data_IF_677260918149
#
_entry.id   IF_677260918149
#
_cell.length_a   1.000
_cell.length_b   1.000
_cell.length_c   1.000
_cell.angle_alpha   90.00
_cell.angle_beta   90.00
_cell.angle_gamma   90.00
#
_symmetry.space_group_name_H-M   'P 1'
#
loop_
_entity.id
_entity.type
_entity.pdbx_description
1 polymer ?
#
# COMPACT_ATOMS: atom_id res chain seq x y z
N UNK A 1 51.80 -1.21 -4.58
CA UNK A 1 50.90 -2.99 -4.53
C UNK A 1 50.28 -2.85 -3.36
N UNK A 2 49.21 -2.49 -3.47
CA UNK A 2 47.91 -2.89 -2.13
C UNK A 2 46.49 -2.73 -3.03
N UNK A 3 45.99 -4.40 -3.58
CA UNK A 3 44.93 -4.74 -3.76
C UNK A 3 43.77 -4.86 -3.05
N UNK A 4 42.87 -4.05 -3.09
CA UNK A 4 41.61 -3.76 -2.34
C UNK A 4 40.89 -5.21 -2.80
N UNK A 5 40.80 -5.86 -2.73
CA UNK A 5 39.23 -7.05 -2.92
C UNK A 5 38.00 -6.12 -3.11
N UNK A 6 36.94 -5.68 -3.56
CA UNK A 6 35.99 -5.25 -3.60
C UNK A 6 35.17 -6.45 -3.79
N UNK A 7 34.61 -6.76 -2.99
CA UNK A 7 33.48 -7.91 -2.74
C UNK A 7 32.75 -7.98 -4.32
N UNK A 8 32.68 -8.83 -5.14
CA UNK A 8 31.61 -9.29 -5.36
C UNK A 8 30.30 -9.50 -4.69
N UNK A 9 29.71 -8.38 -5.00
CA UNK A 9 28.30 -8.67 -4.52
C UNK A 9 27.39 -9.23 -6.03
N UNK A 10 27.11 -10.23 -6.47
CA UNK A 10 26.18 -10.35 -7.73
C UNK A 10 25.48 -9.11 -7.58
N UNK A 11 25.55 -8.46 -8.30
CA UNK A 11 24.25 -7.33 -9.27
C UNK A 11 23.87 -8.22 -9.87
N UNK A 12 22.75 -9.05 -9.50
CA UNK A 12 21.93 -9.51 -10.24
C UNK A 12 20.85 -8.82 -10.98
N UNK A 13 20.85 -8.28 -11.81
CA UNK A 13 20.52 -7.42 -13.34
C UNK A 13 18.87 -6.63 -12.57
N UNK A 14 19.13 -5.69 -12.11
CA UNK A 14 18.55 -4.38 -12.29
C UNK A 14 17.87 -3.86 -13.19
N UNK A 15 17.56 -4.74 -14.25
CA UNK A 15 16.98 -4.95 -15.55
C UNK A 15 15.64 -4.28 -15.33
N UNK A 16 14.94 -3.49 -14.70
CA UNK A 16 13.75 -3.46 -14.31
C UNK A 16 13.11 -2.47 -15.01
N UNK A 17 12.27 -2.27 -15.71
CA UNK A 17 11.43 -1.07 -16.54
C UNK A 17 10.79 -0.41 -15.67
N UNK A 18 11.60 0.95 -16.01
CA UNK A 18 10.17 1.79 -15.69
C UNK A 18 9.19 2.18 -16.44
N UNK A 19 7.89 1.93 -15.95
CA UNK A 19 6.49 2.05 -17.17
C UNK A 19 6.76 3.51 -17.08
N UNK A 20 5.75 3.65 -18.19
CA UNK A 20 5.49 5.28 -18.34
C UNK A 20 4.10 5.39 -17.43
N UNK A 21 3.53 4.47 -17.34
CA UNK A 21 2.11 4.87 -16.71
C UNK A 21 1.76 3.54 -15.62
N UNK A 22 1.04 3.92 -15.00
CA UNK A 22 0.56 2.48 -13.94
C UNK A 22 -0.38 1.54 -14.78
N UNK A 23 -1.06 2.07 -15.56
CA UNK A 23 -1.76 0.80 -16.97
C UNK A 23 -0.93 0.40 -17.86
N UNK A 24 0.47 0.61 -17.99
CA UNK A 24 0.99 -0.14 -19.04
C UNK A 24 1.72 -0.66 -17.75
N UNK A 25 2.22 -1.06 -16.61
CA UNK A 25 2.61 -1.49 -15.45
C UNK A 25 1.48 -2.73 -15.47
N UNK A 26 0.63 -2.39 -15.30
CA UNK A 26 -0.69 -3.35 -14.92
C UNK A 26 -0.93 -4.32 -15.99
N UNK A 27 -1.23 -3.97 -17.38
CA UNK A 27 -0.59 -5.05 -18.42
C UNK A 27 0.27 -5.79 -18.45
N UNK A 28 1.39 -5.28 -18.54
CA UNK A 28 2.47 -6.01 -18.36
C UNK A 28 2.43 -7.02 -17.42
N UNK A 29 1.52 -6.81 -15.78
CA UNK A 29 1.55 -7.63 -15.03
C UNK A 29 0.40 -8.84 -15.70
N UNK A 30 -0.62 -8.22 -16.19
CA UNK A 30 -1.33 -9.24 -16.40
C UNK A 30 -1.03 -10.14 -17.59
N UNK A 31 -0.10 -9.48 -18.54
CA UNK A 31 0.55 -10.48 -19.53
C UNK A 31 1.99 -11.31 -18.41
N UNK A 32 2.41 -11.18 -17.65
CA UNK A 32 3.42 -11.91 -16.85
C UNK A 32 2.42 -13.15 -15.88
N UNK A 33 1.34 -13.22 -15.67
CA UNK A 33 0.19 -13.64 -15.10
C UNK A 33 -0.23 -14.81 -16.19
N UNK A 34 -0.29 -13.91 -17.27
CA UNK A 34 -1.09 -15.03 -18.28
C UNK A 34 -0.13 -15.97 -18.86
N UNK A 35 1.66 -15.39 -19.23
CA UNK A 35 2.59 -16.03 -19.60
C UNK A 35 3.76 -17.06 -18.71
N UNK A 36 2.83 -17.41 -16.80
CA UNK A 36 3.62 -17.87 -16.19
C UNK A 36 4.76 -17.13 -15.55
N UNK A 37 5.29 -16.15 -16.41
CA UNK A 37 6.52 -15.36 -15.70
C UNK A 37 7.00 -14.70 -14.50
N UNK A 38 7.92 -14.03 -14.40
CA UNK A 38 8.29 -13.09 -13.48
C UNK A 38 7.49 -11.72 -13.36
N UNK A 39 6.40 -11.53 -12.20
CA UNK A 39 5.74 -10.34 -12.43
C UNK A 39 6.53 -9.20 -12.02
N UNK A 40 6.54 -7.93 -12.71
CA UNK A 40 6.48 -7.14 -12.06
C UNK A 40 6.06 -6.02 -11.12
N UNK A 41 6.67 -5.72 -9.91
CA UNK A 41 6.26 -5.33 -8.59
C UNK A 41 6.27 -3.95 -8.88
N UNK A 42 4.89 -3.34 -8.38
CA UNK A 42 4.12 -2.09 -8.12
C UNK A 42 5.51 -1.21 -7.39
N UNK A 43 6.45 -0.28 -7.50
CA UNK A 43 7.25 0.85 -7.07
C UNK A 43 7.07 2.25 -6.84
N UNK A 44 5.98 2.73 -8.09
CA UNK A 44 5.50 3.73 -7.90
C UNK A 44 4.08 4.24 -6.77
N UNK A 45 3.64 5.12 -6.51
CA UNK A 45 2.44 5.17 -5.44
C UNK A 45 1.15 5.03 -6.31
N UNK A 46 1.33 5.10 -7.92
CA UNK A 46 -0.29 5.16 -8.27
C UNK A 46 0.27 4.08 -8.84
N UNK A 47 0.83 3.29 -9.17
CA UNK A 47 0.83 1.89 -9.58
C UNK A 47 0.82 0.86 -7.92
N UNK A 48 0.54 1.19 -7.11
CA UNK A 48 0.47 0.85 -5.46
C UNK A 48 -1.14 0.54 -5.61
N UNK A 49 -1.63 2.38 -5.96
CA UNK A 49 -3.01 2.96 -5.98
C UNK A 49 -3.92 1.48 -7.01
N UNK A 50 -3.54 1.16 -8.00
CA UNK A 50 -3.90 0.47 -8.95
C UNK A 50 -4.10 -0.70 -8.48
N UNK A 51 -2.55 -1.28 -7.84
CA UNK A 51 -2.22 -2.70 -7.46
C UNK A 51 -3.79 -3.07 -6.40
N UNK A 52 -3.96 -2.38 -5.32
CA UNK A 52 -5.20 -2.17 -4.49
C UNK A 52 -6.14 -2.44 -4.70
N UNK A 53 -6.79 -1.27 -5.67
CA UNK A 53 -8.07 -1.61 -6.55
C UNK A 53 -8.15 -2.76 -7.29
N UNK A 54 -7.18 -3.42 -8.19
CA UNK A 54 -7.47 -4.55 -8.63
C UNK A 54 -7.02 -6.21 -7.88
N UNK A 55 -7.18 -5.42 -6.45
CA UNK A 55 -6.54 -6.51 -5.28
C UNK A 55 -5.60 -7.44 -5.64
N UNK A 56 -4.60 -6.95 -6.44
CA UNK A 56 -3.22 -7.47 -6.34
C UNK A 56 -2.91 -7.38 -5.35
N UNK A 57 -2.75 -6.48 -4.71
CA UNK A 57 -1.94 -6.82 -2.88
C UNK A 57 -2.47 -7.54 -1.81
N UNK A 58 -3.89 -7.85 -2.06
CA UNK A 58 -4.49 -8.74 -1.31
C UNK A 58 -3.64 -10.46 -1.68
N UNK A 59 -2.70 -10.42 -3.29
CA UNK A 59 -2.76 -11.92 -2.84
C UNK A 59 -0.88 -11.53 -2.90
N UNK A 60 -0.39 -10.50 -2.46
CA UNK A 60 0.89 -10.12 -2.80
C UNK A 60 0.95 -9.31 -1.74
N UNK A 61 0.64 -9.67 -0.78
CA UNK A 61 0.67 -8.49 0.62
C UNK A 61 2.30 -8.16 0.71
N UNK A 62 3.25 -8.85 0.16
CA UNK A 62 5.00 -8.51 0.32
C UNK A 62 5.24 -7.63 -0.81
N UNK A 63 4.11 -7.33 -1.33
CA UNK A 63 4.91 -5.78 -2.52
C UNK A 63 4.33 -4.74 -1.48
N UNK A 64 3.64 -4.30 -0.56
CA UNK A 64 3.20 -3.36 0.09
C UNK A 64 4.35 -2.86 0.87
N UNK A 65 4.98 -1.47 0.65
CA UNK A 65 5.89 -1.02 1.34
C UNK A 65 6.30 -1.27 2.80
N UNK A 66 7.03 -1.10 3.38
CA UNK A 66 7.05 -0.66 4.86
C UNK A 66 6.84 0.85 4.89
N UNK A 67 6.30 0.87 6.23
CA UNK A 67 5.55 2.05 7.08
C UNK A 67 6.37 3.19 6.54
N UNK A 68 7.71 3.62 6.50
CA UNK A 68 8.53 4.71 6.18
C UNK A 68 8.54 4.82 4.15
N UNK A 69 8.61 3.62 3.85
CA UNK A 69 8.15 3.34 2.06
C UNK A 69 6.71 4.06 2.16
N UNK A 70 6.12 3.51 2.86
CA UNK A 70 4.52 4.09 2.74
C UNK A 70 4.55 5.71 2.88
N UNK A 71 5.15 6.08 3.72
CA UNK A 71 5.26 7.67 4.10
C UNK A 71 6.18 8.36 3.01
N UNK A 72 6.84 7.72 2.14
CA UNK A 72 7.69 8.74 1.03
C UNK A 72 6.91 8.67 0.15
N UNK A 73 5.98 7.64 -0.39
CA UNK A 73 5.06 7.64 -0.92
C UNK A 73 3.48 8.44 -0.95
N UNK A 74 3.70 9.47 0.19
CA UNK A 74 2.53 9.85 0.70
C UNK A 74 1.07 9.19 0.89
N UNK A 75 1.61 7.71 0.82
CA UNK A 75 0.53 6.95 0.99
C UNK A 75 -0.08 6.51 2.91
N UNK A 76 -0.97 6.16 3.48
CA UNK A 76 -1.57 6.13 4.60
C UNK A 76 -0.57 4.85 5.66
N UNK A 77 -0.19 4.71 6.67
CA UNK A 77 0.50 3.29 6.84
C UNK A 77 -0.02 2.16 6.68
N UNK A 78 -1.72 1.95 6.89
CA UNK A 78 -2.60 1.03 6.62
C UNK A 78 -2.88 0.89 5.57
N UNK A 79 -2.81 1.55 4.43
CA UNK A 79 -2.47 1.19 2.36
C UNK A 79 -2.40 -0.34 2.34
N UNK A 80 -3.25 -1.01 1.78
CA UNK A 80 -2.73 -2.12 0.90
C UNK A 80 -2.89 -3.50 2.20
N UNK A 81 -3.08 -2.87 3.65
CA UNK A 81 -3.35 -4.09 4.51
C UNK A 81 -4.87 -4.50 5.13
N UNK A 82 -5.58 -5.01 5.45
CA UNK A 82 -7.26 -5.33 6.02
C UNK A 82 -7.08 -4.38 7.02
N UNK A 83 -8.09 -3.86 7.07
CA UNK A 83 -8.77 -3.43 8.41
C UNK A 83 -9.18 -4.21 9.13
N UNK A 84 -8.61 -4.97 10.25
CA UNK A 84 -9.43 -5.62 11.06
C UNK A 84 -10.44 -4.69 11.59
N UNK A 85 -12.08 -5.58 11.40
CA UNK A 85 -12.93 -4.46 11.61
C UNK A 85 -13.15 -4.69 12.95
N UNK A 86 -13.47 -3.30 13.78
CA UNK A 86 -13.48 -3.03 15.18
C UNK A 86 -14.28 -4.06 15.87
N UNK A 87 -13.61 -4.93 16.98
CA UNK A 87 -14.65 -6.09 18.65
C UNK A 87 -15.89 -5.36 18.51
N UNK A 88 -16.98 -5.99 18.31
CA UNK A 88 -18.62 -5.50 18.37
C UNK A 88 -18.55 -4.60 19.88
N UNK A 89 -18.16 -5.38 20.62
CA UNK A 89 -17.95 -4.05 22.06
C UNK A 89 -17.60 -3.02 21.79
N UNK A 90 -16.39 -2.61 20.99
CA UNK A 90 -15.61 -1.36 21.06
C UNK A 90 -16.88 -0.71 20.16
N UNK A 91 -17.22 -1.31 18.83
CA UNK A 91 -18.44 -1.04 18.19
C UNK A 91 -19.58 -0.26 19.04
N UNK A 92 -20.16 -0.86 19.64
CA UNK A 92 -21.45 -0.57 20.93
C UNK A 92 -20.92 0.61 21.63
N UNK A 93 -19.83 0.80 22.40
CA UNK A 93 -19.14 1.49 22.64
C UNK A 93 -18.99 2.81 22.25
N UNK A 94 -18.43 2.89 21.59
CA UNK A 94 -18.76 4.19 20.44
C UNK A 94 -19.94 4.50 19.86
N UNK A 95 -20.70 3.54 19.78
CA UNK A 95 -22.23 4.07 18.86
C UNK A 95 -23.11 4.50 20.50
N UNK A 96 -22.91 4.02 21.41
CA UNK A 96 -23.15 4.62 22.69
C UNK A 96 -22.63 5.78 23.01
N UNK A 97 -21.50 6.01 22.51
CA UNK A 97 -21.05 7.40 22.80
C UNK A 97 -21.26 8.75 22.05
N UNK A 98 -21.52 8.77 20.31
CA UNK A 98 -22.29 9.11 19.69
C UNK A 98 -23.93 9.42 20.02
N UNK A 99 -24.23 8.68 21.01
CA UNK A 99 -25.87 8.57 21.04
C UNK A 99 -25.86 9.71 22.46
N UNK A 100 -24.63 9.64 23.01
CA UNK A 100 -24.74 10.45 24.67
C UNK A 100 -24.44 11.84 24.44
N UNK A 101 -23.11 12.47 23.15
CA UNK A 101 -22.21 13.15 23.49
C UNK A 101 -22.44 13.39 22.08
N UNK A 102 -23.24 14.62 22.05
CA UNK A 102 -23.19 15.44 20.69
C UNK A 102 -22.31 16.20 20.43
N UNK A 103 -20.76 16.87 21.43
CA UNK A 103 -19.70 16.99 20.92
C UNK A 103 -18.96 16.16 19.60
N UNK A 104 -18.86 14.97 21.35
CA UNK A 104 -18.22 13.38 20.23
C UNK A 104 -18.87 13.02 18.88
N UNK A 105 -19.75 13.30 18.54
CA UNK A 105 -20.86 12.58 17.93
C UNK A 105 -20.51 13.55 16.91
N UNK A 106 -20.40 14.71 17.02
CA UNK A 106 -20.14 16.31 15.82
C UNK A 106 -18.27 16.04 15.41
N UNK A 107 -18.09 15.89 16.63
CA UNK A 107 -15.74 15.43 16.10
C UNK A 107 -15.59 14.36 15.36
N UNK A 108 -16.53 13.18 15.81
CA UNK A 108 -16.85 12.04 14.45
C UNK A 108 -17.07 11.99 13.26
N UNK A 109 -18.53 13.05 13.23
CA UNK A 109 -18.65 13.24 11.87
C UNK A 109 -17.62 14.09 10.90
N UNK A 110 -17.46 15.26 11.51
CA UNK A 110 -16.13 16.06 10.93
C UNK A 110 -15.24 15.49 10.42
N UNK A 111 -14.29 14.17 11.19
CA UNK A 111 -13.92 13.41 11.06
C UNK A 111 -13.83 12.18 9.72
N UNK A 112 -15.49 11.81 9.79
CA UNK A 112 -15.68 11.10 8.55
C UNK A 112 -16.07 12.21 7.43
N UNK A 113 -16.67 12.91 7.77
CA UNK A 113 -16.79 14.04 6.35
C UNK A 113 -15.45 14.47 5.63
N UNK A 114 -14.05 14.11 6.45
CA UNK A 114 -12.86 14.65 5.84
C UNK A 114 -12.37 15.89 6.58
N UNK A 115 -12.49 16.63 7.45
CA UNK A 115 -12.38 17.60 8.16
C UNK A 115 -11.00 17.70 8.35
N UNK A 116 -10.65 19.31 7.49
CA UNK A 116 -9.22 19.48 7.67
C UNK A 116 -9.13 20.33 9.33
N UNK A 117 -7.91 19.32 9.97
CA UNK A 117 -7.68 20.33 11.33
C UNK A 117 -5.81 20.71 10.97
#
# INVERSE_FOLDING_TARGET
MVGVLRSRVHDRSNDQTDFDSPEDWYRAYLEAVRNGVYLPRARTRDELVLADEEGILKRHPEWIPGRQGLALLGLPSWFGRPVEPLPEKAREAIVAAMLKDEGFAAAVSCILAGGAV
#
